data_IF_228617564833
#
_entry.id   IF_228617564833
#
_cell.length_a   1.000
_cell.length_b   1.000
_cell.length_c   1.000
_cell.angle_alpha   90.00
_cell.angle_beta   90.00
_cell.angle_gamma   90.00
#
_symmetry.space_group_name_H-M   'P 1'
#
loop_
_entity.id
_entity.type
_entity.pdbx_description
1 polymer ?
#
# COMPACT_ATOMS: atom_id res chain seq x y z
N UNK A 1 3.03 2.38 -10.93
CA UNK A 1 1.65 2.51 -10.33
C UNK A 1 2.47 1.88 -8.71
N UNK A 2 1.36 2.63 -8.06
CA UNK A 2 1.46 1.79 -6.65
C UNK A 2 -0.24 1.56 -6.16
N UNK A 3 -0.43 0.88 -4.90
CA UNK A 3 -1.33 1.08 -4.34
C UNK A 3 -1.02 1.78 -3.23
N UNK A 4 -1.31 2.67 -2.40
CA UNK A 4 -1.58 3.38 -1.07
C UNK A 4 -2.84 3.16 -0.69
N UNK A 5 -3.03 2.83 0.96
CA UNK A 5 -4.07 2.46 1.62
C UNK A 5 -4.58 3.41 2.79
N UNK A 6 -5.35 4.10 2.19
CA UNK A 6 -5.66 5.65 2.69
C UNK A 6 -6.71 5.02 4.32
N UNK A 7 -5.81 5.26 5.44
CA UNK A 7 -6.37 5.31 6.89
C UNK A 7 -6.31 4.66 7.13
N UNK A 8 -5.64 3.28 6.74
CA UNK A 8 -5.21 2.23 7.29
C UNK A 8 -3.57 2.13 7.66
N UNK A 9 -3.75 1.83 8.90
CA UNK A 9 -2.22 1.09 10.12
C UNK A 9 -1.52 0.04 9.48
N UNK A 10 -0.91 0.10 8.45
CA UNK A 10 -0.28 -1.37 7.77
C UNK A 10 1.26 -0.86 8.02
N UNK A 11 1.90 -1.68 7.99
CA UNK A 11 3.52 -1.65 8.35
C UNK A 11 4.21 -0.48 7.21
N UNK A 12 4.95 -0.09 7.44
CA UNK A 12 6.07 1.01 6.49
C UNK A 12 6.20 0.50 5.13
N UNK A 13 6.73 -0.73 4.97
CA UNK A 13 7.02 -1.30 3.62
C UNK A 13 5.72 -1.73 2.55
N UNK A 14 4.40 -1.44 3.14
CA UNK A 14 2.96 -2.03 2.61
C UNK A 14 2.18 -0.72 2.60
N UNK A 15 2.76 0.57 2.92
CA UNK A 15 1.65 1.45 2.30
C UNK A 15 2.00 2.36 1.17
N UNK A 16 2.76 1.44 0.33
CA UNK A 16 2.39 1.77 -1.24
C UNK A 16 3.20 3.20 -1.76
N UNK A 17 3.75 3.71 -1.41
CA UNK A 17 4.60 5.53 -1.51
C UNK A 17 5.65 5.45 -2.33
N UNK A 18 5.78 5.77 -3.86
CA UNK A 18 7.03 5.44 -4.55
C UNK A 18 7.75 6.37 -3.72
N UNK A 19 9.57 5.96 -4.08
CA UNK A 19 10.46 7.15 -3.72
C UNK A 19 10.32 7.16 -1.87
N UNK A 20 9.52 6.63 -1.39
CA UNK A 20 9.73 6.63 0.20
C UNK A 20 10.02 5.52 0.74
N UNK A 21 8.98 4.36 0.39
CA UNK A 21 8.44 2.74 0.68
C UNK A 21 9.10 2.07 0.11
N UNK A 22 8.92 2.22 -1.61
CA UNK A 22 9.25 1.40 -2.46
C UNK A 22 9.65 1.84 -3.66
N UNK A 23 10.40 1.16 -4.36
CA UNK A 23 10.56 1.52 -5.87
C UNK A 23 9.09 2.21 -6.85
N UNK A 24 7.87 1.77 -6.52
CA UNK A 24 6.82 2.01 -7.28
C UNK A 24 6.32 0.55 -8.07
N UNK A 25 5.33 0.01 -8.70
CA UNK A 25 5.37 -1.37 -9.45
C UNK A 25 5.16 -0.82 -11.45
N UNK A 26 5.94 -1.83 -12.09
CA UNK A 26 6.73 -1.19 -13.27
C UNK A 26 5.73 -2.17 -14.27
N UNK A 27 5.49 -1.44 -15.38
CA UNK A 27 4.45 -2.39 -16.26
C UNK A 27 4.34 -3.66 -16.29
N UNK A 28 4.01 -4.65 -16.30
CA UNK A 28 3.75 -6.03 -15.87
C UNK A 28 4.38 -6.87 -14.72
N UNK A 29 4.64 -5.98 -13.70
CA UNK A 29 4.78 -6.29 -12.41
C UNK A 29 3.78 -6.53 -11.55
N UNK A 30 4.25 -7.70 -10.77
CA UNK A 30 3.25 -7.80 -9.39
C UNK A 30 3.75 -7.15 -8.22
N UNK A 31 2.91 -6.71 -6.94
CA UNK A 31 3.37 -6.55 -5.95
C UNK A 31 2.75 -7.01 -4.74
N UNK A 32 3.09 -7.79 -3.63
CA UNK A 32 2.27 -8.43 -3.24
C UNK A 32 1.98 -7.91 -1.79
N UNK A 33 1.11 -6.97 -1.54
CA UNK A 33 0.63 -6.23 -0.23
C UNK A 33 -0.05 -7.37 0.76
N UNK A 34 0.65 -7.36 1.68
CA UNK A 34 0.18 -8.17 3.40
C UNK A 34 0.28 -7.74 4.40
N UNK A 35 -0.63 -7.45 5.06
CA UNK A 35 -0.65 -6.84 6.17
C UNK A 35 -2.11 -7.44 7.29
N UNK A 36 -2.30 -6.92 8.59
CA UNK A 36 -2.93 -7.15 9.90
C UNK A 36 -3.75 -5.94 9.52
N UNK A 37 -5.03 -6.33 9.19
CA UNK A 37 -5.60 -4.80 9.58
C UNK A 37 -6.54 -5.00 11.27
N UNK A 38 -5.95 -3.29 11.70
CA UNK A 38 -6.35 -3.79 13.22
C UNK A 38 -7.49 -2.90 13.38
N UNK A 39 -7.79 -2.07 12.40
CA UNK A 39 -8.99 -0.83 12.83
C UNK A 39 -10.55 -1.47 12.19
N UNK A 40 -11.11 -1.10 12.39
CA UNK A 40 -12.02 -0.88 12.06
C UNK A 40 -12.75 0.48 11.61
N UNK A 41 -13.91 0.52 10.32
CA UNK A 41 -13.76 2.06 10.15
C UNK A 41 -14.22 1.95 8.32
N UNK A 42 -14.76 2.59 8.11
CA UNK A 42 -14.28 3.13 6.52
C UNK A 42 -12.98 3.68 5.71
N UNK A 43 -12.17 3.03 4.84
CA UNK A 43 -11.38 3.33 4.26
C UNK A 43 -11.62 2.95 2.95
N UNK A 44 -10.08 3.59 2.28
CA UNK A 44 -10.18 3.40 0.65
C UNK A 44 -8.96 2.58 0.34
N UNK A 45 -8.76 2.68 -1.06
CA UNK A 45 -7.35 2.55 -1.82
C UNK A 45 -7.50 3.13 -2.54
N UNK A 46 -6.02 3.55 -3.11
CA UNK A 46 -6.18 4.43 -4.68
C UNK A 46 -4.39 4.57 -5.16
N UNK A 47 -4.60 4.78 -6.60
CA UNK A 47 -2.76 4.96 -6.97
C UNK A 47 -2.19 6.13 -6.48
#
# INVERSE_FOLDING_TARGET
TSVHWHGILVPFPMDGVPGVNFRGIKPGETHHYKFKLKQAGTFWYHS
#
